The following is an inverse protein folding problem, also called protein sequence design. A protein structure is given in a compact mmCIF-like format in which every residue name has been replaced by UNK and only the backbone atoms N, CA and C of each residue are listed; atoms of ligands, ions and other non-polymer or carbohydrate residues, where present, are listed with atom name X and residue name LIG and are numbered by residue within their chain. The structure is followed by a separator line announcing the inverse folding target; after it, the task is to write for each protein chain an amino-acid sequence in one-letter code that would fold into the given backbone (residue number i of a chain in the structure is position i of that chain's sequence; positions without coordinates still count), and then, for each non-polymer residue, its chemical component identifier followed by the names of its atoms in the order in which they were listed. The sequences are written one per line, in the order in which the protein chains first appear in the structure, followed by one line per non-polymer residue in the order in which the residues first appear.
data_IF_235650292978
#
_entry.id   IF_235650292978
#
_cell.length_a   1.000
_cell.length_b   1.000
_cell.length_c   1.000
_cell.angle_alpha   90.00
_cell.angle_beta   90.00
_cell.angle_gamma   90.00
#
_symmetry.space_group_name_H-M   'P 1'
#
loop_
_entity.id
_entity.type
_entity.pdbx_description
1 polymer ?
#
# COMPACT_ATOMS: atom_id res chain seq x y z
N UNK A 1 -34.12 7.76 -7.44
CA UNK A 1 -35.29 7.69 -7.57
C UNK A 1 -36.70 6.81 -6.97
N UNK A 2 -35.59 5.76 -6.29
CA UNK A 2 -36.95 4.94 -5.28
C UNK A 2 -37.33 6.04 -4.02
N UNK A 3 -36.32 6.33 -3.62
CA UNK A 3 -36.91 7.84 -2.40
C UNK A 3 -38.01 8.16 -2.60
N UNK A 4 -37.92 9.08 -4.31
CA UNK A 4 -39.00 9.61 -4.67
C UNK A 4 -40.22 8.80 -4.82
N UNK A 5 -40.32 7.62 -5.35
CA UNK A 5 -41.54 6.56 -5.73
C UNK A 5 -41.82 6.40 -4.42
N UNK A 6 -40.94 6.31 -3.55
CA UNK A 6 -41.47 6.17 -1.91
C UNK A 6 -42.34 6.99 -1.17
N UNK A 7 -42.27 8.24 -1.46
CA UNK A 7 -42.57 9.68 -1.14
C UNK A 7 -44.39 9.71 -2.06
N UNK A 8 -43.83 9.62 -3.40
CA UNK A 8 -45.44 9.44 -4.17
C UNK A 8 -46.08 8.04 -3.50
N UNK A 9 -45.77 6.87 -3.26
CA UNK A 9 -46.35 5.97 -2.73
C UNK A 9 -47.34 6.31 -1.48
N UNK A 10 -46.41 7.31 -0.25
CA UNK A 10 -47.62 7.63 0.91
C UNK A 10 -48.30 8.57 0.37
N UNK A 11 -48.27 9.54 -0.35
CA UNK A 11 -49.36 10.80 -0.67
C UNK A 11 -50.47 9.87 -1.57
N UNK A 12 -49.66 9.12 -2.59
CA UNK A 12 -50.81 8.18 -3.11
C UNK A 12 -51.98 7.51 -2.49
N UNK A 13 -51.06 6.75 -0.98
CA UNK A 13 -51.61 6.11 -0.20
C UNK A 13 -52.85 6.75 0.37
N UNK A 14 -52.24 8.28 1.08
CA UNK A 14 -53.36 9.02 1.92
C UNK A 14 -54.17 9.16 0.53
N UNK A 15 -54.28 9.92 -0.52
CA UNK A 15 -55.24 10.13 -1.23
C UNK A 15 -56.27 9.28 -1.87
N UNK A 16 -55.98 8.08 -1.91
CA UNK A 16 -56.70 6.60 -2.26
C UNK A 16 -57.43 6.49 -0.88
N UNK A 17 -56.78 6.70 0.11
CA UNK A 17 -57.40 6.24 1.11
C UNK A 17 -58.37 7.33 1.57
N UNK A 18 -58.63 8.29 1.57
CA UNK A 18 -59.11 9.32 2.29
C UNK A 18 -60.36 9.83 0.98
N UNK A 19 -60.48 10.21 0.21
CA UNK A 19 -60.62 11.25 -0.91
C UNK A 19 -61.30 10.44 -1.77
N UNK A 20 -61.21 8.81 -2.08
CA UNK A 20 -61.67 8.07 -3.04
C UNK A 20 -63.29 7.93 -2.19
N UNK A 21 -64.30 8.34 -2.61
CA UNK A 21 -65.73 7.86 -2.81
C UNK A 21 -66.29 6.51 -3.40
N UNK A 22 -65.85 6.05 -4.43
CA UNK A 22 -66.29 4.93 -4.77
C UNK A 22 -65.54 3.85 -4.60
N UNK A 23 -65.70 2.82 -3.38
CA UNK A 23 -65.59 1.64 -2.69
C UNK A 23 -64.09 1.01 -3.25
N UNK A 24 -64.89 0.30 -4.31
CA UNK A 24 -63.83 -0.63 -5.81
C UNK A 24 -62.45 0.12 -5.24
N UNK A 25 -62.66 1.56 -6.45
CA UNK A 25 -61.40 2.27 -6.38
C UNK A 25 -60.33 2.68 -5.35
N UNK A 26 -60.85 2.94 -4.06
CA UNK A 26 -60.51 3.53 -2.95
C UNK A 26 -59.76 2.28 -2.49
N UNK A 27 -60.35 1.05 -2.54
CA UNK A 27 -59.40 -0.39 -1.96
C UNK A 27 -58.26 -0.65 -3.21
N UNK A 28 -58.62 -0.56 -4.33
CA UNK A 28 -57.49 -1.02 -5.39
C UNK A 28 -56.48 0.03 -5.15
N UNK A 29 -56.59 1.19 -5.01
CA UNK A 29 -55.51 2.72 -4.86
C UNK A 29 -54.88 2.56 -3.50
N UNK A 30 -55.46 2.09 -2.15
CA UNK A 30 -55.00 2.23 -1.67
C UNK A 30 -53.86 0.65 -1.03
N UNK A 31 -54.55 -0.76 -1.67
CA UNK A 31 -53.47 -1.48 -1.81
C UNK A 31 -52.22 -1.35 -3.12
N UNK A 32 -52.59 -0.94 -4.03
CA UNK A 32 -51.57 -0.92 -5.14
C UNK A 32 -50.36 -0.08 -3.96
N UNK A 33 -50.97 1.60 -3.56
CA UNK A 33 -50.27 2.07 -2.60
C UNK A 33 -49.16 1.58 -1.35
N UNK A 34 -49.62 0.71 -1.00
CA UNK A 34 -49.42 -0.51 -0.05
C UNK A 34 -47.99 -0.84 -0.58
N UNK A 35 -48.28 -1.62 -1.90
CA UNK A 35 -47.73 -2.69 -2.66
C UNK A 35 -46.27 -1.49 -3.13
N UNK A 36 -46.62 -0.08 -3.33
CA UNK A 36 -45.55 0.33 -3.75
C UNK A 36 -44.51 0.73 -2.66
N UNK A 37 -45.07 0.98 -1.70
CA UNK A 37 -44.44 1.69 -0.49
C UNK A 37 -43.44 0.21 0.11
N UNK A 38 -44.30 -1.05 0.58
CA UNK A 38 -43.59 -1.72 1.15
C UNK A 38 -42.27 -2.89 -0.17
N UNK A 39 -42.48 -2.13 -1.35
CA UNK A 39 -41.57 -2.74 -2.54
C UNK A 39 -40.50 -1.54 -2.60
N UNK A 40 -40.75 -0.47 -2.23
CA UNK A 40 -39.60 0.53 -2.37
C UNK A 40 -39.02 0.49 -1.16
N UNK A 41 -39.19 0.26 0.28
CA UNK A 41 -38.66 0.04 1.34
C UNK A 41 -37.71 -1.43 1.34
N UNK A 42 -38.35 -2.71 1.23
CA UNK A 42 -37.36 -3.85 0.81
C UNK A 42 -36.76 -3.41 -0.09
N UNK A 43 -36.80 -2.77 -1.68
CA UNK A 43 -35.89 -2.33 -2.67
C UNK A 43 -34.41 -1.67 -1.92
N UNK A 44 -34.91 -1.08 -0.97
CA UNK A 44 -34.17 -0.04 -0.20
C UNK A 44 -33.29 -0.43 0.38
N UNK A 45 -33.29 -1.58 1.20
CA UNK A 45 -33.05 -2.52 2.69
C UNK A 45 -31.88 -3.59 1.54
N UNK A 46 -32.90 -3.98 0.72
CA UNK A 46 -31.73 -4.68 -0.36
C UNK A 46 -31.17 -4.40 -1.01
N UNK A 47 -30.88 -2.94 -1.18
CA UNK A 47 -29.88 -2.21 -1.97
C UNK A 47 -28.67 -1.51 -0.62
N UNK A 48 -29.33 -1.58 0.35
CA UNK A 48 -28.25 -1.42 1.56
C UNK A 48 -27.18 -2.53 1.88
N UNK A 49 -27.97 -3.17 2.20
CA UNK A 49 -27.33 -4.37 3.37
C UNK A 49 -27.06 -5.57 1.85
N UNK A 50 -27.83 -6.08 0.98
CA UNK A 50 -27.36 -7.13 0.00
C UNK A 50 -26.82 -6.34 -1.24
N UNK A 51 -26.54 -5.16 -1.39
CA UNK A 51 -25.66 -4.21 -2.46
C UNK A 51 -26.65 -4.74 -4.03
N UNK A 52 -28.18 -4.98 -3.62
CA UNK A 52 -28.93 -5.01 -5.16
C UNK A 52 -28.61 -3.67 -5.90
N UNK A 53 -29.04 -4.53 -7.33
CA UNK A 53 -28.37 -3.19 -8.63
C UNK A 53 -26.83 -2.99 -8.52
N UNK A 54 -25.99 -3.87 -7.79
CA UNK A 54 -24.59 -3.51 -7.88
C UNK A 54 -23.94 -4.61 -8.15
N UNK A 55 -22.77 -4.59 -8.54
CA UNK A 55 -21.65 -5.22 -8.61
C UNK A 55 -20.47 -5.27 -8.46
N UNK A 56 -19.14 -5.94 -7.73
CA UNK A 56 -17.67 -5.16 -7.48
C UNK A 56 -16.70 -5.76 -8.60
N UNK A 57 -16.16 -4.00 -8.89
CA UNK A 57 -15.44 -3.97 -9.96
C UNK A 57 -14.22 -3.47 -9.37
N UNK A 58 -12.86 -4.40 -9.77
CA UNK A 58 -11.75 -4.29 -9.28
C UNK A 58 -10.49 -3.67 -10.63
N UNK A 59 -10.27 -2.90 -9.83
CA UNK A 59 -8.95 -1.68 -10.71
C UNK A 59 -7.45 -2.00 -10.03
N UNK A 60 -6.68 -2.22 -10.45
CA UNK A 60 -5.24 -2.29 -10.41
C UNK A 60 -4.67 -1.04 -10.96
N UNK A 61 -3.55 -0.36 -10.02
CA UNK A 61 -2.87 0.58 -10.46
C UNK A 61 -1.23 0.33 -10.30
N UNK A 62 -0.55 0.63 -10.86
CA UNK A 62 0.81 0.12 -10.40
C UNK A 62 1.87 1.66 -10.48
N UNK A 63 2.41 2.04 -9.56
CA UNK A 63 3.24 3.16 -9.42
C UNK A 63 4.76 2.99 -8.93
N UNK A 64 5.78 4.04 -9.18
CA UNK A 64 7.11 3.73 -8.65
C UNK A 64 6.51 4.21 -7.28
N UNK A 65 7.52 3.78 -6.47
CA UNK A 65 7.63 4.45 -4.92
C UNK A 65 9.52 4.58 -4.85
N UNK A 66 9.82 5.29 -3.85
CA UNK A 66 10.76 6.13 -3.32
C UNK A 66 11.10 5.89 -1.86
N UNK A 67 12.26 5.67 -1.61
CA UNK A 67 12.70 5.39 0.07
C UNK A 67 11.95 6.39 0.42
N UNK A 68 11.66 5.28 2.10
CA UNK A 68 10.94 6.26 3.40
C UNK A 68 11.58 7.51 3.98
N UNK A 69 13.09 7.49 3.43
CA UNK A 69 14.33 7.88 4.79
C UNK A 69 14.38 9.75 4.00
N UNK A 70 13.52 10.12 2.59
CA UNK A 70 14.09 10.83 1.99
C UNK A 70 15.00 10.53 1.04
N UNK A 71 15.93 11.28 0.38
CA UNK A 71 17.23 10.92 -0.38
C UNK A 71 18.27 10.21 0.11
N UNK A 72 17.76 8.69 -0.33
CA UNK A 72 18.37 7.58 0.38
C UNK A 72 19.22 8.05 1.55
N UNK A 73 18.91 7.70 2.67
CA UNK A 73 19.63 8.13 4.16
C UNK A 73 20.68 7.18 4.31
N UNK A 74 21.96 7.43 3.64
CA UNK A 74 23.35 6.76 3.80
C UNK A 74 23.43 5.95 2.75
N UNK A 75 22.54 6.24 1.84
CA UNK A 75 22.57 5.46 0.41
C UNK A 75 21.98 3.87 0.25
N UNK A 76 21.34 3.98 1.86
CA UNK A 76 20.22 2.54 1.34
C UNK A 76 18.54 3.61 0.49
N UNK A 77 18.17 1.93 0.56
CA UNK A 77 16.41 2.20 0.07
C UNK A 77 15.55 1.10 1.08
N UNK A 78 14.77 2.16 1.61
CA UNK A 78 14.01 1.13 2.12
C UNK A 78 12.57 1.75 2.27
N UNK A 79 11.42 0.79 2.56
CA UNK A 79 9.93 0.94 3.13
C UNK A 79 9.93 0.62 4.29
N UNK A 80 9.08 1.60 5.06
CA UNK A 80 9.12 1.11 6.74
C UNK A 80 7.78 0.49 6.90
N UNK A 81 7.71 -0.43 7.98
CA UNK A 81 6.40 -0.56 8.67
C UNK A 81 6.09 0.20 10.15
N UNK A 82 4.87 0.54 10.52
CA UNK A 82 4.53 0.64 11.47
C UNK A 82 3.24 -0.07 11.73
N UNK A 83 3.11 -1.16 12.85
CA UNK A 83 2.09 -1.93 13.21
C UNK A 83 1.03 -0.64 14.32
N UNK A 84 -0.38 -0.93 13.82
CA UNK A 84 -1.75 -0.44 14.21
C UNK A 84 -2.68 -1.35 15.16
N UNK A 85 -2.76 -1.16 16.11
CA UNK A 85 -3.52 -2.18 17.14
C UNK A 85 -2.75 -2.48 18.15
N UNK A 86 -3.28 -3.74 19.29
CA UNK A 86 -2.78 -4.26 19.85
C UNK A 86 -2.27 -5.63 19.37
N UNK A 87 -2.62 -5.77 18.31
CA UNK A 87 -2.20 -7.38 17.98
C UNK A 87 -1.35 -7.34 16.73
N UNK A 88 -0.84 -6.53 16.53
CA UNK A 88 0.63 -6.44 15.46
C UNK A 88 0.32 -6.95 14.35
N UNK A 89 -0.89 -7.72 13.88
CA UNK A 89 -1.10 -8.37 12.71
C UNK A 89 -1.26 -7.29 11.72
N UNK A 90 -1.96 -6.12 11.86
CA UNK A 90 -1.95 -5.25 11.00
C UNK A 90 -1.36 -3.99 10.95
N UNK A 91 -0.59 -3.35 10.29
CA UNK A 91 0.29 -2.46 9.76
C UNK A 91 -0.11 -1.54 8.71
N UNK A 92 0.71 -0.33 8.61
CA UNK A 92 0.90 0.37 7.67
C UNK A 92 1.80 0.60 7.12
N UNK A 93 2.21 0.85 5.60
CA UNK A 93 3.09 0.69 5.16
C UNK A 93 4.17 2.67 4.61
N UNK A 94 4.98 2.80 5.25
CA UNK A 94 5.38 3.75 4.69
C UNK A 94 6.43 4.03 3.82
N UNK A 95 6.32 4.99 3.07
CA UNK A 95 6.80 4.73 1.56
C UNK A 95 6.64 6.40 0.94
N UNK A 96 7.42 7.30 0.10
CA UNK A 96 7.40 8.04 -0.61
C UNK A 96 7.18 8.44 -2.15
N UNK A 97 6.44 8.88 -2.56
CA UNK A 97 5.54 8.70 -3.94
C UNK A 97 6.70 9.78 -5.20
N UNK A 98 7.44 10.43 -4.61
CA UNK A 98 8.92 11.17 -5.14
C UNK A 98 10.16 11.29 -4.50
N UNK A 99 10.81 11.35 -5.45
CA UNK A 99 12.48 10.68 -5.14
C UNK A 99 13.18 11.66 -3.86
N UNK A 100 12.77 13.11 -3.64
CA UNK A 100 13.23 14.27 -2.92
C UNK A 100 12.08 14.49 -1.98
N UNK A 101 11.11 13.70 -1.29
CA UNK A 101 9.79 13.70 -0.90
C UNK A 101 10.54 14.15 0.35
N UNK A 102 10.90 15.26 1.62
CA UNK A 102 11.09 15.42 3.08
C UNK A 102 9.96 14.61 3.86
N UNK A 103 8.60 14.46 3.66
CA UNK A 103 7.78 13.62 4.66
C UNK A 103 7.05 12.57 3.78
N UNK A 104 7.54 11.25 3.95
CA UNK A 104 6.75 10.00 3.31
C UNK A 104 5.86 10.13 3.67
N UNK A 105 4.73 9.65 2.66
CA UNK A 105 3.21 9.06 2.90
C UNK A 105 3.12 7.88 3.83
N UNK A 106 2.05 7.16 4.26
CA UNK A 106 1.84 5.86 3.91
C UNK A 106 0.71 5.22 3.38
N UNK A 107 0.18 4.01 3.38
CA UNK A 107 -0.34 2.98 3.55
C UNK A 107 -1.95 3.68 3.75
N UNK A 108 -3.24 3.52 3.30
CA UNK A 108 -4.08 3.42 4.96
C UNK A 108 -4.43 2.48 5.94
N UNK A 109 -5.03 3.27 6.62
CA UNK A 109 -4.94 2.61 8.13
C UNK A 109 -6.25 1.91 8.41
N UNK A 110 -6.80 1.50 7.32
CA UNK A 110 -8.61 0.63 7.54
C UNK A 110 -8.50 -0.55 7.46
N UNK A 111 -9.88 -0.86 7.32
CA UNK A 111 -10.00 -2.74 7.72
C UNK A 111 -10.65 -3.23 6.42
N UNK A 112 -10.52 -2.69 5.77
CA UNK A 112 -10.51 -3.62 3.85
C UNK A 112 -8.97 -2.88 3.20
N UNK A 113 -7.63 -2.62 3.71
CA UNK A 113 -6.73 -2.25 3.21
C UNK A 113 -5.70 -3.56 3.87
N UNK A 114 -5.00 -4.12 2.76
CA UNK A 114 -4.13 -5.56 3.12
C UNK A 114 -2.55 -5.05 2.41
N UNK A 115 -1.66 -5.10 3.19
CA UNK A 115 -0.25 -4.91 3.01
C UNK A 115 0.79 -6.10 3.07
N UNK A 116 1.33 -6.50 1.21
CA UNK A 116 1.95 -7.30 1.29
C UNK A 116 3.03 -6.80 0.90
N UNK A 117 4.26 -7.78 0.63
CA UNK A 117 5.72 -7.57 0.58
C UNK A 117 6.09 -8.75 -0.11
N UNK A 118 6.74 -8.11 -1.47
CA UNK A 118 7.17 -9.51 -2.31
C UNK A 118 8.59 -9.01 -3.08
N UNK A 119 9.30 -9.47 -3.25
CA UNK A 119 10.50 -9.40 -3.69
C UNK A 119 10.65 -9.26 -5.20
N UNK A 120 11.45 -8.17 -5.82
CA UNK A 120 11.20 -8.02 -7.71
C UNK A 120 12.87 -7.73 -7.94
N UNK A 121 12.97 -8.38 -8.95
CA UNK A 121 13.84 -8.16 -10.07
C UNK A 121 14.70 -6.77 -10.69
N UNK A 122 15.06 -6.45 -10.86
CA UNK A 122 15.92 -4.70 -11.15
C UNK A 122 15.96 -4.14 -9.90
N UNK A 123 16.07 -2.70 -10.15
CA UNK A 123 16.51 -1.75 -9.35
C UNK A 123 15.16 -0.85 -8.86
N UNK A 124 14.25 -0.80 -9.07
CA UNK A 124 12.61 -0.47 -8.99
C UNK A 124 11.84 -0.78 -8.17
N UNK A 125 11.98 0.14 -7.21
CA UNK A 125 10.53 -0.07 -5.84
C UNK A 125 9.32 -0.28 -7.01
N UNK A 126 7.78 -0.87 -6.49
CA UNK A 126 6.79 0.02 -7.03
C UNK A 126 5.73 -1.11 -6.84
N UNK A 127 4.48 0.05 -6.47
CA UNK A 127 3.65 -0.19 -5.67
C UNK A 127 2.47 -0.79 -6.58
N UNK A 128 1.73 -2.04 -6.22
CA UNK A 128 0.74 -2.56 -6.93
C UNK A 128 -0.35 -1.94 -6.10
N UNK A 129 -1.50 -1.11 -6.46
CA UNK A 129 -2.97 -0.83 -5.45
C UNK A 129 -4.13 -1.71 -6.16
N UNK A 130 -4.58 -2.79 -5.75
CA UNK A 130 -5.74 -3.43 -6.21
C UNK A 130 -6.97 -3.35 -5.15
N UNK A 131 -8.34 -2.20 -6.14
CA UNK A 131 -9.02 -2.18 -5.25
C UNK A 131 -10.23 -2.51 -6.04
N UNK A 132 -11.26 -3.06 -5.19
CA UNK A 132 -12.32 -3.81 -5.18
C UNK A 132 -13.40 -2.46 -4.66
N UNK A 133 -14.20 -1.78 -5.72
CA UNK A 133 -15.43 -1.42 -5.22
C UNK A 133 -16.90 -1.84 -5.74
N UNK A 134 -17.97 -1.06 -4.83
CA UNK A 134 -19.35 -1.54 -5.46
C UNK A 134 -19.64 -0.44 -6.40
N UNK A 135 -19.87 -0.95 -7.94
CA UNK A 135 -20.14 -0.22 -8.99
C UNK A 135 -21.89 -0.45 -9.46
N UNK A 136 -22.62 0.46 -9.73
CA UNK A 136 -23.83 -0.06 -10.67
C UNK A 136 -23.45 -0.91 -11.72
N UNK A 137 -24.53 -2.10 -11.83
CA UNK A 137 -24.83 -2.57 -13.00
C UNK A 137 -24.89 -2.34 -14.17
N UNK A 138 -26.22 -1.23 -14.09
CA UNK A 138 -26.52 -0.20 -15.50
C UNK A 138 -27.06 0.91 -15.24
N UNK A 139 -27.19 1.96 -15.96
CA UNK A 139 -27.83 3.29 -15.97
C UNK A 139 -29.10 2.94 -15.14
N UNK A 140 -29.73 2.23 -15.49
CA UNK A 140 -31.20 1.99 -14.60
C UNK A 140 -31.18 2.21 -13.07
N UNK A 141 -30.09 0.79 -12.30
CA UNK A 141 -29.75 0.98 -11.24
C UNK A 141 -28.81 2.32 -10.48
N UNK A 142 -28.31 2.50 -11.39
CA UNK A 142 -27.71 4.22 -10.83
C UNK A 142 -29.15 5.37 -10.69
N UNK A 143 -30.01 5.19 -12.06
CA UNK A 143 -30.73 6.30 -11.62
C UNK A 143 -31.79 5.81 -10.18
N UNK A 144 -32.38 4.66 -10.26
CA UNK A 144 -33.27 4.07 -8.86
C UNK A 144 -32.21 4.30 -7.62
N UNK A 145 -31.33 3.93 -7.19
CA UNK A 145 -30.26 3.81 -6.20
C UNK A 145 -29.44 4.69 -6.42
N UNK A 146 -28.93 5.89 -7.02
CA UNK A 146 -27.95 7.10 -6.99
C UNK A 146 -28.12 7.90 -6.32
N UNK A 147 -29.20 8.42 -5.74
CA UNK A 147 -29.20 9.32 -4.27
C UNK A 147 -28.67 8.61 -3.30
N UNK A 148 -28.42 7.76 -2.99
CA UNK A 148 -28.19 7.03 -1.71
C UNK A 148 -26.55 7.15 -1.76
N UNK A 149 -25.40 7.55 -2.79
CA UNK A 149 -24.47 8.03 -2.93
C UNK A 149 -23.60 6.77 -2.54
N UNK A 150 -24.10 5.55 -2.15
CA UNK A 150 -23.46 4.14 -1.73
C UNK A 150 -22.62 3.79 -2.69
N UNK A 151 -22.36 4.36 -3.92
CA UNK A 151 -21.89 3.59 -4.83
C UNK A 151 -19.94 4.15 -4.78
N UNK A 152 -19.10 3.10 -5.16
CA UNK A 152 -17.85 3.45 -5.09
C UNK A 152 -17.52 2.59 -3.61
N UNK A 153 -18.21 2.45 -2.88
CA UNK A 153 -17.70 2.01 -1.82
C UNK A 153 -16.65 0.95 -1.89
N UNK A 154 -15.83 0.88 -0.89
CA UNK A 154 -14.52 0.13 -0.99
C UNK A 154 -15.09 -1.24 -0.38
N UNK A 155 -14.56 -2.19 -0.99
CA UNK A 155 -14.52 -3.51 0.15
C UNK A 155 -13.74 -4.21 0.15
N UNK A 156 -12.57 -3.74 -0.96
CA UNK A 156 -11.04 -4.53 -0.09
C UNK A 156 -9.92 -3.90 -1.30
N UNK A 157 -8.93 -3.33 -0.85
CA UNK A 157 -7.65 -2.87 -1.02
C UNK A 157 -6.57 -3.74 -0.63
N UNK A 158 -6.05 -3.82 -1.72
CA UNK A 158 -4.73 -4.95 -1.78
C UNK A 158 -3.50 -4.11 -1.89
N UNK A 159 -2.55 -3.48 -1.64
CA UNK A 159 -1.40 -3.17 -1.57
C UNK A 159 -0.08 -4.17 -1.70
N UNK A 160 0.21 -4.38 -2.84
CA UNK A 160 1.66 -4.96 -2.78
C UNK A 160 2.63 -4.40 -3.63
N UNK A 161 3.71 -4.28 -2.74
CA UNK A 161 4.80 -3.66 -2.52
C UNK A 161 5.88 -4.87 -2.98
N UNK A 162 6.66 -4.23 -4.16
CA UNK A 162 7.36 -4.97 -4.60
C UNK A 162 8.47 -4.52 -5.09
N UNK A 163 9.63 -4.81 -3.83
CA UNK A 163 10.94 -4.49 -3.68
C UNK A 163 11.97 -5.01 -4.38
N UNK A 164 12.83 -4.38 -4.57
CA UNK A 164 14.31 -4.77 -5.13
C UNK A 164 15.17 -5.87 -3.69
N UNK A 165 16.00 -6.48 -4.12
CA UNK A 165 16.74 -7.19 -3.02
C UNK A 165 17.63 -6.05 -2.25
N UNK A 166 17.48 -4.92 -2.99
CA UNK A 166 18.51 -4.04 -1.94
C UNK A 166 17.72 -2.67 -1.09
N UNK A 167 16.58 -2.85 -1.22
CA UNK A 167 15.55 -2.45 -0.36
C UNK A 167 15.58 -2.97 0.95
N UNK A 168 15.68 -2.48 2.04
CA UNK A 168 15.38 -2.93 3.35
C UNK A 168 13.64 -2.80 3.44
N UNK A 169 12.78 -3.81 4.31
CA UNK A 169 11.43 -3.57 4.47
C UNK A 169 11.75 -3.82 6.46
N UNK A 170 11.66 -2.62 7.34
CA UNK A 170 12.17 -2.25 8.61
C UNK A 170 10.48 -1.76 9.47
N UNK A 171 10.50 -1.59 10.43
CA UNK A 171 9.66 -1.18 11.18
C UNK A 171 10.81 0.14 11.72
N UNK A 172 9.52 1.10 11.79
CA UNK A 172 10.29 2.34 12.30
C UNK A 172 10.81 2.80 13.36
N UNK A 173 10.80 1.87 14.69
CA UNK A 173 11.72 1.32 15.26
C UNK A 173 13.20 1.15 15.00
N UNK A 174 13.35 -0.30 14.55
CA UNK A 174 14.79 -0.57 13.86
C UNK A 174 14.83 0.66 12.81
N UNK A 175 14.64 1.02 11.99
CA UNK A 175 14.92 1.97 11.42
C UNK A 175 15.53 3.58 12.04
N UNK A 176 14.93 3.93 13.05
CA UNK A 176 15.13 4.90 14.12
C UNK A 176 16.53 4.70 14.91
N UNK A 177 17.10 2.89 14.94
CA UNK A 177 17.75 2.37 15.88
C UNK A 177 19.38 2.24 14.54
N UNK A 178 18.90 1.54 13.48
CA UNK A 178 19.84 2.15 12.05
C UNK A 178 20.27 3.13 11.89
N UNK A 179 19.80 4.07 11.77
CA UNK A 179 20.22 5.67 11.56
C UNK A 179 20.93 5.56 12.90
N UNK A 180 20.71 5.70 14.04
CA UNK A 180 21.61 5.59 15.30
C UNK A 180 22.98 5.16 15.08
N UNK A 181 23.15 3.77 14.86
CA UNK A 181 23.79 3.02 14.86
C UNK A 181 24.73 3.47 13.20
N UNK A 182 24.33 3.96 12.05
CA UNK A 182 25.22 4.45 10.99
C UNK A 182 25.82 5.86 11.23
N UNK A 183 25.11 7.00 11.93
CA UNK A 183 25.65 8.25 12.59
C UNK A 183 27.15 7.90 13.68
N UNK A 184 26.88 6.76 14.39
CA UNK A 184 27.68 6.57 14.77
C UNK A 184 29.19 6.21 14.44
N UNK A 185 28.74 5.35 12.96
CA UNK A 185 29.98 4.89 12.02
C UNK A 185 30.89 6.52 11.15
N UNK A 186 30.08 7.19 11.45
CA UNK A 186 30.12 8.50 10.53
C UNK A 186 31.30 9.45 11.19
N UNK A 187 31.15 8.94 11.92
CA UNK A 187 32.23 9.79 13.50
C UNK A 187 33.69 9.71 13.12
N UNK A 188 34.39 10.67 13.00
CA UNK A 188 35.84 10.91 12.18
C UNK A 188 36.23 9.57 12.89
N UNK A 189 36.39 9.19 14.20
CA UNK A 189 37.29 8.10 14.90
C UNK A 189 36.77 6.82 14.24
N UNK A 190 35.28 6.28 13.93
CA UNK A 190 34.62 5.29 13.41
C UNK A 190 34.91 5.13 11.67
N UNK A 191 35.14 6.85 11.43
CA UNK A 191 35.92 6.06 9.63
C UNK A 191 37.37 6.12 9.88
N UNK A 192 37.91 6.62 10.39
CA UNK A 192 39.41 6.36 10.69
C UNK A 192 39.57 4.69 10.74
N UNK A 193 39.03 3.95 12.01
CA UNK A 193 39.12 2.57 12.05
C UNK A 193 38.62 1.60 10.96
N UNK A 194 37.03 1.99 10.27
CA UNK A 194 36.56 1.79 9.22
C UNK A 194 37.61 1.53 8.25
N UNK A 195 38.30 2.69 7.35
CA UNK A 195 38.97 2.67 6.78
C UNK A 195 40.42 2.15 6.57
N UNK A 196 40.83 1.64 7.87
CA UNK A 196 41.43 0.68 8.18
C UNK A 196 41.47 -0.41 8.20
N UNK A 197 40.15 -0.83 8.68
CA UNK A 197 39.81 -2.85 8.77
C UNK A 197 39.40 -2.81 7.17
N UNK A 198 38.69 -1.98 6.15
CA UNK A 198 38.98 -1.45 5.07
C UNK A 198 40.00 -2.11 4.34
N UNK A 199 40.84 -1.15 4.46
CA UNK A 199 42.38 -1.61 3.57
C UNK A 199 42.93 -2.91 4.21
N UNK A 200 42.76 -3.35 5.19
CA UNK A 200 43.07 -4.55 5.32
C UNK A 200 42.25 -5.84 4.87
N UNK A 201 41.01 -5.47 4.57
CA UNK A 201 39.79 -6.31 3.87
C UNK A 201 40.59 -6.48 2.51
N UNK A 202 40.58 -5.37 2.10
CA UNK A 202 41.06 -5.37 0.68
C UNK A 202 42.34 -5.69 0.18
N UNK A 203 43.37 -5.45 1.31
CA UNK A 203 44.65 -6.17 0.98
C UNK A 203 44.50 -7.95 1.19
N UNK A 204 43.69 -7.93 2.40
CA UNK A 204 43.85 -10.09 2.37
C UNK A 204 43.27 -10.50 1.27
N UNK A 205 41.67 -9.66 0.61
CA UNK A 205 41.12 -10.34 -0.34
C UNK A 205 42.20 -10.26 -1.68
N UNK A 206 43.09 -9.91 -2.10
CA UNK A 206 43.67 -9.28 -3.34
C UNK A 206 44.59 -10.14 -2.97
N UNK A 207 45.64 -10.62 -1.82
CA UNK A 207 46.21 -11.76 -1.49
C UNK A 207 45.57 -12.85 -1.77
N UNK A 208 44.95 -13.03 -1.66
CA UNK A 208 44.10 -14.24 -1.53
C UNK A 208 43.75 -14.51 -3.02
N UNK A 209 43.37 -13.39 -3.88
CA UNK A 209 43.36 -13.71 -5.47
C UNK A 209 44.77 -13.92 -6.31
N UNK A 210 45.58 -12.90 -5.73
CA UNK A 210 46.84 -13.22 -6.54
C UNK A 210 47.24 -14.44 -6.16
N UNK A 211 47.38 -15.09 -5.12
CA UNK A 211 47.91 -16.71 -4.87
C UNK A 211 47.23 -17.47 -5.78
N UNK A 212 45.29 -17.23 -6.23
CA UNK A 212 44.85 -18.08 -7.33
C UNK A 212 44.96 -17.69 -9.06
N UNK A 213 45.66 -16.40 -9.49
CA UNK A 213 46.02 -16.21 -10.45
C UNK A 213 47.21 -14.74 -9.95
N UNK A 214 48.52 -15.40 -10.39
CA UNK A 214 49.60 -14.28 -10.52
C UNK A 214 49.81 -13.04 -11.06
N UNK A 215 48.98 -13.30 -12.03
CA UNK A 215 48.75 -12.01 -13.04
C UNK A 215 48.12 -10.36 -12.37
N UNK A 216 47.44 -10.70 -11.48
CA UNK A 216 46.72 -9.82 -10.81
C UNK A 216 48.12 -9.15 -9.57
N UNK A 217 49.33 -9.44 -8.95
CA UNK A 217 50.37 -8.97 -8.46
C UNK A 217 50.57 -8.10 -9.58
N UNK A 218 50.99 -8.08 -10.72
CA UNK A 218 51.88 -7.54 -11.94
C UNK A 218 50.90 -6.33 -12.91
N UNK A 219 49.48 -6.85 -13.02
CA UNK A 219 48.61 -5.87 -13.70
C UNK A 219 47.60 -5.51 -12.82
N UNK A 220 48.26 -3.83 -12.65
CA UNK A 220 47.49 -2.86 -12.01
C UNK A 220 46.38 -1.75 -12.44
N UNK A 221 46.08 -2.45 -13.42
CA UNK A 221 44.55 -2.31 -13.75
C UNK A 221 43.37 -3.41 -13.47
N UNK A 222 44.14 -4.66 -13.20
CA UNK A 222 43.16 -5.68 -12.44
C UNK A 222 43.37 -5.65 -11.17
N UNK A 223 43.94 -5.03 -10.57
CA UNK A 223 44.72 -4.82 -9.15
C UNK A 223 43.51 -3.61 -8.54
N UNK A 224 43.31 -2.52 -9.35
CA UNK A 224 42.63 -1.47 -9.29
C UNK A 224 41.14 -1.51 -9.70
N UNK A 225 40.65 -2.37 -9.94
CA UNK A 225 39.12 -2.62 -10.14
C UNK A 225 38.80 -4.25 -9.71
N UNK A 226 39.92 -5.26 -8.91
CA UNK A 226 39.23 -5.53 -7.71
C UNK A 226 39.62 -4.93 -6.41
N UNK A 227 40.26 -4.27 -6.20
CA UNK A 227 40.48 -3.43 -4.70
C UNK A 227 38.61 -2.36 -5.00
N UNK A 228 38.31 -1.74 -5.69
CA UNK A 228 36.94 -1.12 -6.05
C UNK A 228 35.68 -2.27 -5.27
N UNK A 229 36.08 -3.45 -6.02
CA UNK A 229 35.34 -4.23 -5.40
C UNK A 229 35.00 -4.96 -4.53
N UNK A 230 36.57 -5.41 -3.88
CA UNK A 230 36.02 -5.52 -2.97
C UNK A 230 36.23 -4.24 -1.45
N UNK A 231 36.09 -3.55 -1.87
CA UNK A 231 35.87 -1.90 -0.85
C UNK A 231 34.39 -2.38 -1.13
N UNK A 232 33.91 -2.05 -2.25
CA UNK A 232 32.22 -1.98 -2.76
C UNK A 232 31.45 -2.92 -1.56
N UNK A 233 32.18 -4.71 -1.59
CA UNK A 233 31.89 -5.80 -0.63
C UNK A 233 31.83 -5.18 0.51
N UNK A 234 32.97 -4.77 1.07
CA UNK A 234 33.17 -4.85 2.42
C UNK A 234 32.16 -3.61 2.70
N UNK A 235 31.87 -2.26 2.17
CA UNK A 235 30.50 -1.90 2.66
C UNK A 235 29.07 -1.95 2.62
N UNK A 236 29.01 -3.35 1.60
CA UNK A 236 27.83 -4.12 1.49
C UNK A 236 28.05 -4.83 3.12
N UNK A 237 28.83 -5.38 3.32
CA UNK A 237 28.74 -6.33 4.86
C UNK A 237 28.35 -5.42 5.61
N UNK A 238 29.12 -4.36 6.10
CA UNK A 238 29.19 -3.26 7.04
C UNK A 238 27.16 -2.76 7.26
N UNK A 239 26.87 -2.55 6.03
CA UNK A 239 25.55 -2.17 6.03
C UNK A 239 24.05 -3.47 6.36
N UNK A 240 24.95 -4.90 5.78
CA UNK A 240 24.14 -5.65 6.04
C UNK A 240 24.12 -6.53 7.90
N UNK A 241 25.41 -5.92 7.81
CA UNK A 241 25.43 -6.80 9.69
C UNK A 241 25.06 -4.98 10.66
N UNK A 242 24.94 -4.13 10.56
CA UNK A 242 23.86 -2.62 10.62
C UNK A 242 22.49 -3.00 10.75
N UNK A 243 22.19 -3.53 10.00
CA UNK A 243 21.04 -4.00 9.43
C UNK A 243 20.18 -5.43 10.70
N UNK A 244 21.43 -6.46 10.55
CA UNK A 244 21.07 -7.98 10.96
C UNK A 244 20.44 -7.34 12.52
N UNK A 245 21.54 -5.94 13.14
CA UNK A 245 21.70 -6.06 14.59
C UNK A 245 20.56 -5.19 14.55
N UNK A 246 19.49 -4.47 13.87
CA UNK A 246 18.49 -3.67 14.36
C UNK A 246 17.21 -5.00 13.81
N UNK A 247 17.03 -6.42 13.63
CA UNK A 247 16.13 -7.14 13.19
C UNK A 247 15.79 -7.36 14.31
#
# INVERSE_FOLDING_TARGET
MILVTLVIGAIALFICFVYFKNRVWQIIGTLLSIIVLCGSLFMITQNDHNHFGMHKVTTTTTKRIYSASGSSANGVNMVLYQNIGSKGTENVQIYATKADQKKPGHTQADEFTTNKIKKASGNKATLKTTETRWEYKNHTAKVWFGVAKSHHKLTKRVNTFYLPSSWLHLSTTQAKQLKSQMAKMQTPQAKTQMKQQAEAYVKGKLQAAAMKDPSIATDKAKQAKLSKQYAAEFQSQLIKKAVASVK
#
